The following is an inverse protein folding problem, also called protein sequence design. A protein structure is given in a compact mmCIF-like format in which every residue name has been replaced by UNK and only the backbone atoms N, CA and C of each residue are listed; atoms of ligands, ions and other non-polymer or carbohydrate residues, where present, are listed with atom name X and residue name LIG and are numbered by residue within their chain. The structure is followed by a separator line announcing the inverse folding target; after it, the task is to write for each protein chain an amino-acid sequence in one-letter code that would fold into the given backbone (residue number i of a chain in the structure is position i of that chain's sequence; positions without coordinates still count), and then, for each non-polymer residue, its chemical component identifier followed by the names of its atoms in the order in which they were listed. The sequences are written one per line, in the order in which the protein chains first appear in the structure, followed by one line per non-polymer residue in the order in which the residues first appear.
data_IF_124488881168
#
_entry.id   IF_124488881168
#
_cell.length_a   1.000
_cell.length_b   1.000
_cell.length_c   1.000
_cell.angle_alpha   90.00
_cell.angle_beta   90.00
_cell.angle_gamma   90.00
#
_symmetry.space_group_name_H-M   'P 1'
#
loop_
_entity.id
_entity.type
_entity.pdbx_description
1 polymer ?
#
# COMPACT_ATOMS: atom_id res chain seq x y z
N UNK A 1 24.54 -8.86 -9.68
CA UNK A 1 24.50 -9.58 -9.20
C UNK A 1 24.99 -10.07 -7.63
N UNK A 2 23.62 -9.90 -6.99
CA UNK A 2 23.60 -9.53 -5.49
C UNK A 2 24.35 -11.38 -5.05
N UNK A 3 24.00 -12.17 -5.77
CA UNK A 3 24.70 -13.39 -5.36
C UNK A 3 26.29 -13.57 -5.10
N UNK A 4 26.95 -12.57 -5.24
CA UNK A 4 28.67 -12.41 -5.91
C UNK A 4 29.00 -12.22 -4.35
N UNK A 5 28.78 -11.61 -3.90
CA UNK A 5 28.85 -11.25 -2.16
C UNK A 5 29.65 -11.71 -1.40
N UNK A 6 30.83 -12.17 -1.06
CA UNK A 6 31.46 -13.31 0.09
C UNK A 6 30.60 -13.15 1.30
N UNK A 7 29.92 -13.85 2.02
CA UNK A 7 28.73 -13.72 3.06
C UNK A 7 27.63 -13.19 2.93
N UNK A 8 27.04 -13.17 1.82
CA UNK A 8 25.86 -12.31 1.58
C UNK A 8 24.83 -13.12 1.09
N UNK A 9 23.64 -12.84 2.11
CA UNK A 9 22.36 -13.54 2.31
C UNK A 9 22.09 -14.37 0.97
N UNK A 10 21.73 -15.70 0.44
CA UNK A 10 21.84 -16.17 -0.69
C UNK A 10 20.08 -16.67 -1.13
N UNK A 11 19.58 -15.56 -1.39
CA UNK A 11 17.77 -15.21 -1.28
C UNK A 11 17.58 -16.81 -2.81
N UNK A 12 16.93 -17.13 -2.12
CA UNK A 12 16.33 -18.79 -3.23
C UNK A 12 15.76 -17.36 -4.55
N UNK A 13 16.25 -18.23 -5.47
CA UNK A 13 15.81 -17.54 -6.91
C UNK A 13 14.15 -17.25 -7.26
N UNK A 14 13.17 -18.47 -6.49
CA UNK A 14 11.77 -18.19 -5.80
C UNK A 14 11.36 -16.90 -4.99
N UNK A 15 12.14 -16.55 -4.30
CA UNK A 15 12.27 -15.31 -3.25
C UNK A 15 12.98 -13.85 -3.58
N UNK A 16 13.22 -13.72 -4.92
CA UNK A 16 14.01 -12.67 -5.21
C UNK A 16 13.12 -10.84 -5.34
N UNK A 17 14.07 -10.06 -5.44
CA UNK A 17 12.65 -8.51 -5.20
C UNK A 17 12.08 -8.83 -6.26
N UNK A 18 12.18 -9.38 -7.42
CA UNK A 18 11.45 -9.38 -8.36
C UNK A 18 9.67 -9.29 -8.18
N UNK A 19 9.99 -11.01 -7.17
CA UNK A 19 8.48 -11.71 -6.82
C UNK A 19 7.53 -10.54 -6.05
N UNK A 20 9.03 -9.52 -5.02
CA UNK A 20 8.26 -9.15 -4.06
C UNK A 20 7.64 -7.72 -5.00
N UNK A 21 8.12 -6.95 -5.78
CA UNK A 21 8.09 -5.52 -6.74
C UNK A 21 6.71 -5.94 -7.66
N UNK A 22 6.83 -7.39 -8.06
CA UNK A 22 5.16 -8.00 -8.68
C UNK A 22 4.03 -7.73 -7.77
N UNK A 23 4.19 -8.50 -7.00
CA UNK A 23 3.04 -8.69 -5.74
C UNK A 23 2.16 -7.05 -5.50
N UNK A 24 3.30 -6.07 -5.65
CA UNK A 24 2.63 -4.48 -5.52
C UNK A 24 2.05 -4.43 -6.50
N UNK A 25 2.34 -4.33 -7.79
CA UNK A 25 2.13 -3.85 -9.03
C UNK A 25 0.56 -3.24 -9.15
N UNK A 26 0.05 -4.61 -8.89
CA UNK A 26 -1.93 -4.00 -8.44
C UNK A 26 -2.23 -3.27 -7.18
N UNK A 27 -1.96 -3.66 -6.06
CA UNK A 27 -2.14 -2.50 -4.92
C UNK A 27 -2.05 -1.44 -5.48
N UNK A 28 -0.43 -0.85 -6.01
CA UNK A 28 0.05 0.56 -5.86
C UNK A 28 -0.72 1.32 -7.49
N UNK A 29 -0.94 0.67 -8.26
CA UNK A 29 -1.73 0.73 -9.50
C UNK A 29 -2.79 1.38 -8.96
N UNK A 30 -4.10 0.70 -7.82
CA UNK A 30 -5.15 1.23 -7.51
C UNK A 30 -4.65 2.31 -6.36
N UNK A 31 -4.02 2.13 -5.74
CA UNK A 31 -3.51 3.09 -4.77
C UNK A 31 -3.56 4.40 -6.11
N UNK A 32 -2.35 4.63 -6.40
CA UNK A 32 -1.89 5.83 -7.19
C UNK A 32 -2.66 6.22 -7.85
N UNK A 33 -3.98 5.47 -8.78
CA UNK A 33 -5.21 5.88 -9.86
C UNK A 33 -6.03 6.62 -9.22
N UNK A 34 -6.45 5.75 -7.70
CA UNK A 34 -7.43 6.46 -7.11
C UNK A 34 -6.86 7.73 -5.98
N UNK A 35 -5.32 7.92 -5.31
CA UNK A 35 -4.92 8.66 -4.24
C UNK A 35 -4.54 9.71 -5.21
N UNK A 36 -3.66 9.79 -6.26
CA UNK A 36 -3.08 10.93 -6.94
C UNK A 36 -3.94 11.98 -7.68
N UNK A 37 -4.83 11.00 -8.37
CA UNK A 37 -6.32 11.80 -9.05
C UNK A 37 -6.86 12.50 -8.39
N UNK A 38 -7.75 12.05 -7.42
CA UNK A 38 -8.80 12.36 -6.43
C UNK A 38 -8.22 12.66 -5.75
N UNK A 39 -7.18 12.71 -4.46
CA UNK A 39 -7.11 13.17 -3.41
C UNK A 39 -6.02 14.80 -3.58
N UNK A 40 -5.46 14.53 -4.57
CA UNK A 40 -3.97 15.87 -4.83
C UNK A 40 -5.22 16.55 -5.77
N UNK A 41 -5.51 16.39 -6.46
CA UNK A 41 -5.79 17.68 -7.44
C UNK A 41 -7.46 18.37 -7.14
N UNK A 42 -8.20 17.73 -6.57
CA UNK A 42 -9.18 18.10 -6.23
C UNK A 42 -9.64 18.25 -4.72
N UNK A 43 -9.61 17.05 -4.29
CA UNK A 43 -9.87 17.19 -2.41
C UNK A 43 -9.32 18.01 -1.66
N UNK A 44 -7.73 18.25 -1.82
CA UNK A 44 -6.94 19.52 -1.21
C UNK A 44 -7.29 20.86 -1.21
N UNK A 45 -7.54 21.86 -2.72
CA UNK A 45 -8.23 22.69 -2.58
C UNK A 45 -9.18 22.94 -2.03
N UNK A 46 -10.12 22.11 -2.58
CA UNK A 46 -11.71 22.45 -2.29
C UNK A 46 -12.01 22.58 -0.25
N UNK A 47 -11.00 21.41 0.59
CA UNK A 47 -10.88 21.65 1.64
C UNK A 47 -10.53 22.53 2.02
N UNK A 48 -9.39 23.04 1.67
CA UNK A 48 -8.87 24.35 2.04
C UNK A 48 -9.56 25.80 1.43
N UNK A 49 -10.38 26.03 0.72
CA UNK A 49 -11.53 26.84 0.24
C UNK A 49 -12.29 26.74 1.21
N UNK A 50 -13.14 25.78 1.86
CA UNK A 50 -13.97 25.63 2.81
C UNK A 50 -13.68 26.12 4.07
N UNK A 51 -12.61 25.23 4.29
CA UNK A 51 -12.18 26.04 6.25
C UNK A 51 -11.60 27.55 5.61
N UNK A 52 -11.16 28.42 5.00
CA UNK A 52 -10.79 29.42 4.12
C UNK A 52 -12.17 30.14 4.99
N UNK A 53 -13.03 29.74 4.47
CA UNK A 53 -14.37 30.14 4.56
C UNK A 53 -15.72 29.59 5.85
N UNK A 54 -14.63 29.41 7.10
CA UNK A 54 -14.83 28.89 8.37
C UNK A 54 -15.86 27.41 8.81
N UNK A 55 -16.33 26.97 7.14
CA UNK A 55 -16.88 26.12 7.05
C UNK A 55 -16.31 24.67 7.52
N UNK A 56 -16.37 24.65 8.66
CA UNK A 56 -15.45 23.38 9.07
C UNK A 56 -16.40 21.85 9.03
N UNK A 57 -17.68 21.96 9.05
CA UNK A 57 -18.57 21.00 9.47
C UNK A 57 -18.63 20.22 7.42
N UNK A 58 -18.89 21.14 6.44
CA UNK A 58 -18.63 20.96 5.22
C UNK A 58 -16.88 20.17 5.05
N UNK A 59 -16.02 20.49 5.42
CA UNK A 59 -14.64 19.71 5.38
C UNK A 59 -14.88 18.31 6.21
N UNK A 60 -15.97 18.14 7.27
CA UNK A 60 -15.54 17.03 7.98
C UNK A 60 -16.67 16.08 7.21
N UNK A 61 -17.95 16.69 6.68
CA UNK A 61 -18.93 16.00 5.72
C UNK A 61 -18.46 15.59 4.95
N UNK A 62 -17.70 15.85 4.00
CA UNK A 62 -16.87 15.25 2.46
C UNK A 62 -16.12 14.78 3.09
N UNK A 63 -15.21 14.89 3.70
CA UNK A 63 -13.62 13.85 4.20
C UNK A 63 -14.64 12.47 4.28
N UNK A 64 -15.44 12.92 5.56
CA UNK A 64 -16.52 11.77 6.02
C UNK A 64 -17.07 10.35 4.60
N UNK A 65 -17.49 11.35 3.88
CA UNK A 65 -18.13 10.97 2.90
C UNK A 65 -17.22 10.02 1.76
N UNK A 66 -15.92 11.06 1.65
CA UNK A 66 -15.20 10.13 0.49
C UNK A 66 -14.14 8.93 1.35
N UNK A 67 -14.36 8.89 2.68
CA UNK A 67 -13.76 7.62 3.24
C UNK A 67 -14.67 6.79 3.44
N UNK A 68 -15.96 6.57 3.41
CA UNK A 68 -16.59 5.81 3.32
C UNK A 68 -17.46 5.15 1.89
N UNK A 69 -17.32 5.84 0.49
CA UNK A 69 -17.19 5.85 -0.20
C UNK A 69 -16.15 5.22 -0.97
N UNK A 70 -14.90 5.29 -1.01
CA UNK A 70 -13.72 4.56 -0.99
C UNK A 70 -13.31 3.81 -0.45
N UNK A 71 -13.51 3.90 0.80
CA UNK A 71 -13.39 2.29 1.73
C UNK A 71 -14.42 1.19 1.08
N UNK A 72 -15.62 1.33 0.84
CA UNK A 72 -16.33 0.51 0.00
C UNK A 72 -16.02 -0.22 -0.91
N UNK A 73 -15.86 0.52 -1.86
CA UNK A 73 -14.78 0.94 -3.38
C UNK A 73 -13.93 -0.35 -3.66
N UNK A 74 -12.69 0.48 -2.48
CA UNK A 74 -11.47 -0.34 -2.13
C UNK A 74 -11.68 -1.72 -1.64
N UNK A 75 -12.59 -1.55 -0.65
CA UNK A 75 -12.80 -3.05 0.21
C UNK A 75 -12.89 -4.00 -1.16
N UNK A 76 -14.06 -3.93 -2.22
CA UNK A 76 -14.40 -4.93 -3.29
C UNK A 76 -13.46 -4.86 -4.10
N UNK A 77 -12.94 -3.76 -4.13
CA UNK A 77 -11.61 -4.17 -5.25
C UNK A 77 -10.61 -5.19 -4.41
N UNK A 78 -10.09 -4.96 -3.46
CA UNK A 78 -9.29 -6.03 -2.49
C UNK A 78 -9.89 -6.87 -2.70
N UNK A 79 -11.17 -7.23 -2.06
CA UNK A 79 -11.68 -8.45 -2.29
C UNK A 79 -11.71 -9.73 -3.64
N UNK A 80 -11.87 -8.74 -4.60
CA UNK A 80 -11.66 -9.08 -5.97
C UNK A 80 -9.79 -9.76 -6.10
N UNK A 81 -9.05 -8.81 -5.75
CA UNK A 81 -7.64 -8.75 -5.98
C UNK A 81 -7.60 -10.13 -4.77
N UNK A 82 -7.90 -10.38 -3.50
CA UNK A 82 -7.72 -11.67 -2.91
C UNK A 82 -7.92 -13.28 -3.61
N UNK A 83 -9.75 -12.89 -4.02
CA UNK A 83 -9.70 -14.40 -5.02
C UNK A 83 -9.19 -14.38 -6.18
N UNK A 84 -9.07 -13.57 -6.86
CA UNK A 84 -8.33 -13.76 -7.85
C UNK A 84 -6.90 -13.84 -8.06
N UNK A 85 -6.00 -13.76 -6.98
CA UNK A 85 -4.42 -13.54 -6.92
C UNK A 85 -3.75 -14.09 -7.88
N UNK A 86 -4.25 -15.47 -7.56
CA UNK A 86 -3.52 -16.44 -8.92
C UNK A 86 -3.44 -16.30 -10.26
N UNK A 87 -4.96 -15.94 -10.71
CA UNK A 87 -4.84 -15.03 -11.85
C UNK A 87 -4.13 -13.99 -12.45
N UNK A 88 -4.24 -13.26 -11.66
CA UNK A 88 -3.65 -11.89 -11.71
C UNK A 88 -2.42 -11.93 -11.65
N UNK A 89 -1.58 -12.87 -10.58
CA UNK A 89 -0.46 -12.72 -10.51
C UNK A 89 0.61 -13.75 -11.60
N UNK A 90 -0.37 -14.43 -12.45
CA UNK A 90 -0.29 -14.71 -13.81
C UNK A 90 0.26 -13.57 -15.65
N UNK A 91 -1.28 -12.67 -14.92
CA UNK A 91 -0.57 -11.37 -16.00
C UNK A 91 -0.11 -10.68 -15.32
N UNK A 92 0.46 -10.12 -14.21
CA UNK A 92 1.89 -9.01 -13.98
C UNK A 92 2.93 -9.47 -13.53
N UNK A 93 2.92 -11.46 -13.93
CA UNK A 93 4.95 -11.88 -13.58
C UNK A 93 4.76 -12.83 -14.76
N UNK A 94 4.62 -12.46 -15.72
CA UNK A 94 4.88 -13.03 -17.41
C UNK A 94 6.51 -13.67 -17.12
N UNK A 95 6.70 -15.29 -17.04
CA UNK A 95 7.68 -16.23 -17.38
C UNK A 95 8.60 -16.29 -16.09
N UNK A 96 7.40 -16.17 -15.05
CA UNK A 96 7.88 -16.71 -13.72
C UNK A 96 7.65 -18.10 -13.45
N UNK A 97 8.45 -18.93 -12.79
CA UNK A 97 7.98 -20.20 -12.09
C UNK A 97 6.70 -20.50 -11.13
N UNK A 98 6.77 -21.43 -11.69
CA UNK A 98 5.36 -21.55 -10.70
C UNK A 98 5.58 -21.35 -9.54
N UNK A 99 6.47 -21.66 -8.67
CA UNK A 99 6.85 -21.42 -7.31
C UNK A 99 7.03 -19.77 -7.06
N UNK A 100 7.73 -19.32 -7.80
CA UNK A 100 7.45 -17.95 -7.85
C UNK A 100 6.01 -16.80 -8.14
N UNK A 101 5.28 -17.56 -9.17
CA UNK A 101 3.48 -17.06 -8.77
C UNK A 101 2.99 -17.57 -7.85
N UNK A 102 3.18 -18.76 -7.48
CA UNK A 102 2.94 -18.55 -6.16
C UNK A 102 3.35 -18.06 -4.76
N UNK A 103 4.51 -17.40 -4.54
CA UNK A 103 4.78 -16.44 -3.62
C UNK A 103 4.32 -14.99 -4.31
N UNK A 104 4.16 -14.73 -5.24
CA UNK A 104 3.30 -13.18 -5.59
C UNK A 104 1.56 -13.28 -5.34
N UNK A 105 1.21 -14.19 -5.86
CA UNK A 105 -0.24 -14.54 -5.53
C UNK A 105 0.00 -14.37 -4.26
N UNK A 106 0.56 -15.33 -2.88
CA UNK A 106 0.68 -14.76 -1.64
C UNK A 106 0.58 -13.67 -1.05
N UNK A 107 1.87 -13.22 -1.60
CA UNK A 107 1.95 -11.44 -1.13
C UNK A 107 0.71 -10.84 -1.78
N UNK A 108 0.00 -11.10 -2.98
CA UNK A 108 -1.24 -9.87 -2.99
C UNK A 108 -2.17 -10.40 -2.43
N UNK A 109 -2.35 -11.52 -1.92
CA UNK A 109 -3.66 -11.60 -0.66
C UNK A 109 -3.28 -10.44 0.57
N UNK A 110 -1.79 -10.56 0.81
CA UNK A 110 -1.52 -9.72 2.20
C UNK A 110 -2.19 -8.60 1.79
N UNK A 111 -1.33 -7.87 0.52
CA UNK A 111 -1.63 -6.81 -0.02
C UNK A 111 -2.61 -6.24 -0.42
N UNK A 112 -3.60 -7.30 -0.50
CA UNK A 112 -5.18 -6.77 -1.21
C UNK A 112 -5.91 -5.60 -0.26
N UNK A 113 -5.76 -5.35 0.72
CA UNK A 113 -6.16 -4.27 1.54
C UNK A 113 -5.29 -3.02 1.88
N UNK A 114 -3.97 -3.16 1.23
CA UNK A 114 -3.62 -1.86 1.70
C UNK A 114 -3.74 -0.83 0.47
N UNK A 115 -4.38 -0.34 -0.51
CA UNK A 115 -4.97 0.70 -1.25
C UNK A 115 -6.08 1.47 -0.48
N UNK A 116 -6.50 0.19 0.62
CA UNK A 116 -8.06 0.50 0.98
C UNK A 116 -7.17 1.67 2.28
N UNK A 117 -6.44 1.23 3.09
CA UNK A 117 -5.63 1.25 4.26
C UNK A 117 -5.06 3.13 3.95
N UNK A 118 -4.42 2.99 3.05
CA UNK A 118 -3.37 4.10 2.07
C UNK A 118 -4.17 4.89 1.98
N UNK A 119 -5.20 4.74 1.19
CA UNK A 119 -6.53 5.70 0.84
C UNK A 119 -6.62 6.80 2.06
N UNK A 120 -7.60 5.77 2.95
CA UNK A 120 -8.08 6.24 4.31
C UNK A 120 -6.76 7.56 5.05
N UNK A 121 -5.66 6.83 4.93
CA UNK A 121 -4.62 7.70 5.75
C UNK A 121 -4.10 8.68 5.07
N UNK A 122 -4.26 8.88 3.59
CA UNK A 122 -4.08 9.65 2.63
C UNK A 122 -5.11 11.24 2.74
N UNK A 123 -6.46 10.22 2.93
CA UNK A 123 -7.33 11.05 3.45
C UNK A 123 -7.55 12.25 4.66
N UNK A 124 -6.82 11.71 5.74
CA UNK A 124 -6.95 11.86 6.86
C UNK A 124 -5.35 12.79 7.00
N UNK A 125 -4.89 12.22 6.84
CA UNK A 125 -3.06 13.14 5.95
C UNK A 125 -3.79 14.60 5.39
N UNK A 126 -4.34 14.77 4.19
CA UNK A 126 -5.26 15.45 3.49
C UNK A 126 -5.35 17.07 4.70
N UNK A 127 -6.62 16.12 5.74
CA UNK A 127 -7.20 16.89 6.37
C UNK A 127 -6.59 17.72 7.17
N UNK A 128 -5.24 17.12 7.95
CA UNK A 128 -4.62 17.49 8.89
C UNK A 128 -3.83 18.04 8.39
N UNK A 129 -2.84 18.18 6.72
CA UNK A 129 -2.39 19.23 6.54
C UNK A 129 -3.42 20.44 6.43
N UNK A 130 -4.99 20.49 6.14
CA UNK A 130 -5.28 21.55 5.66
C UNK A 130 -5.25 22.44 6.95
N UNK A 131 -5.80 21.83 8.18
CA UNK A 131 -5.68 21.97 9.20
C UNK A 131 -4.27 22.75 9.94
N UNK A 132 -2.92 23.08 9.36
CA UNK A 132 -1.63 23.21 9.71
C UNK A 132 -0.92 22.45 10.28
N UNK A 133 -1.66 20.88 10.97
CA UNK A 133 -0.64 19.73 11.09
C UNK A 133 -0.21 19.22 10.83
N UNK A 134 1.06 19.31 10.12
CA UNK A 134 1.83 18.55 9.46
C UNK A 134 2.56 17.50 10.33
N UNK A 135 2.87 17.66 11.79
CA UNK A 135 3.69 16.18 12.08
C UNK A 135 3.38 15.03 11.82
N UNK A 136 1.97 14.47 11.91
CA UNK A 136 1.86 13.33 11.78
C UNK A 136 1.34 12.72 10.49
N UNK A 137 1.81 13.26 9.21
CA UNK A 137 1.86 13.33 7.77
C UNK A 137 3.27 12.90 7.85
N UNK A 138 4.58 14.02 8.29
CA UNK A 138 5.36 13.56 7.89
C UNK A 138 6.18 12.35 8.60
N UNK A 139 5.95 11.80 9.80
CA UNK A 139 6.03 10.76 10.26
C UNK A 139 5.72 9.86 10.30
N UNK A 140 4.64 9.57 9.46
CA UNK A 140 3.80 8.20 8.67
C UNK A 140 4.64 7.59 7.70
N UNK A 141 5.75 8.03 6.92
CA UNK A 141 6.67 7.24 6.52
C UNK A 141 7.72 6.52 7.22
N UNK A 142 8.31 7.15 8.14
CA UNK A 142 8.95 7.02 9.32
C UNK A 142 8.45 5.61 9.49
N UNK A 143 7.17 5.44 10.00
CA UNK A 143 6.68 4.26 10.86
C UNK A 143 6.52 3.04 9.68
N UNK A 144 5.78 3.17 8.52
CA UNK A 144 5.76 2.47 7.06
C UNK A 144 7.37 1.64 7.37
N UNK A 145 8.66 2.92 7.12
CA UNK A 145 9.51 1.90 6.98
C UNK A 145 10.21 1.15 8.00
N UNK A 146 9.87 2.05 8.81
CA UNK A 146 10.30 0.76 10.20
C UNK A 146 9.61 -0.71 10.63
N UNK A 147 8.34 -0.34 10.40
CA UNK A 147 7.62 -2.04 10.22
C UNK A 147 8.26 -2.67 9.46
N UNK A 148 8.55 -2.18 7.85
CA UNK A 148 9.20 -3.23 7.32
C UNK A 148 10.30 -3.69 7.36
N UNK A 149 11.21 -2.37 8.10
CA UNK A 149 12.65 -3.13 8.69
C UNK A 149 12.39 -4.37 9.86
N UNK A 150 11.35 -3.98 10.80
CA UNK A 150 10.91 -4.95 11.61
C UNK A 150 10.67 -6.03 11.37
N UNK A 151 10.05 -6.51 10.40
CA UNK A 151 9.55 -7.57 9.74
C UNK A 151 10.60 -8.40 9.48
N UNK A 152 11.55 -7.84 8.36
CA UNK A 152 12.73 -8.54 8.01
C UNK A 152 13.84 -9.00 9.35
N UNK A 153 13.58 -8.59 10.28
CA UNK A 153 14.31 -9.00 11.72
C UNK A 153 13.54 -9.94 12.22
N UNK A 154 11.96 -9.94 12.31
CA UNK A 154 11.24 -10.76 13.09
C UNK A 154 11.02 -12.15 11.85
N UNK A 155 11.05 -12.35 10.65
CA UNK A 155 10.23 -13.55 9.94
C UNK A 155 11.86 -13.80 9.23
N UNK A 156 13.07 -13.38 9.55
CA UNK A 156 14.57 -13.60 8.82
C UNK A 156 14.37 -15.42 8.21
N UNK A 157 14.30 -16.19 9.29
CA UNK A 157 14.23 -17.39 9.59
C UNK A 157 13.03 -17.89 8.98
N UNK A 158 11.74 -17.39 8.82
CA UNK A 158 10.58 -18.44 8.89
C UNK A 158 9.92 -18.06 7.50
N UNK A 159 9.93 -17.24 6.99
CA UNK A 159 8.65 -16.80 6.16
C UNK A 159 9.43 -16.03 4.82
N UNK A 160 10.87 -15.94 4.70
CA UNK A 160 11.46 -14.89 3.74
C UNK A 160 10.67 -13.59 3.10
N UNK A 161 10.56 -13.52 2.31
CA UNK A 161 10.15 -13.12 1.06
C UNK A 161 8.77 -12.00 1.82
N UNK A 162 8.13 -13.28 2.37
CA UNK A 162 6.86 -13.14 2.44
C UNK A 162 6.51 -12.38 3.99
N UNK A 163 7.25 -12.07 4.58
CA UNK A 163 7.65 -11.43 5.78
C UNK A 163 7.30 -10.13 5.97
N UNK A 164 8.21 -9.52 4.44
CA UNK A 164 8.30 -7.78 3.93
C UNK A 164 6.94 -7.45 4.05
N UNK A 165 5.81 -8.55 2.67
CA UNK A 165 4.50 -7.96 2.44
C UNK A 165 3.74 -7.94 3.87
N UNK A 166 4.29 -9.12 4.98
CA UNK A 166 3.38 -8.22 6.10
C UNK A 166 4.02 -7.42 6.70
N UNK A 167 4.95 -7.15 6.90
CA UNK A 167 6.02 -5.70 7.07
C UNK A 167 5.16 -4.78 6.53
N UNK A 168 5.04 -4.63 5.27
CA UNK A 168 4.33 -3.15 4.47
C UNK A 168 2.86 -3.24 4.38
N UNK A 169 1.74 -4.49 5.16
CA UNK A 169 0.61 -4.33 5.47
C UNK A 169 0.40 -4.06 7.07
N UNK A 170 1.40 -4.07 8.11
CA UNK A 170 1.11 -3.41 9.13
C UNK A 170 1.45 -1.94 9.35
N UNK A 171 2.57 -1.46 8.79
CA UNK A 171 3.11 -0.37 8.71
C UNK A 171 2.31 1.02 7.98
#
# INVERSE_FOLDING_TARGET
NFNSIPGGIQIPPDQNAGVYFAAFVLPDFFFFTIAAGALGVAFMPYLSDRLAKGDRKSVWELSSSLINFLSIFLFVVGLVMFVFADVLARQVAHGYTPEQLHNVATMMRILALNPLFFTISGIVAAVQQVFGRFFFYAIAPLFYNLSIIASIYIFKGNIGIVGLAIGAACG
#
